data_IF_362252449689
#
_entry.id   IF_362252449689
#
_cell.length_a   1.000
_cell.length_b   1.000
_cell.length_c   1.000
_cell.angle_alpha   90.00
_cell.angle_beta   90.00
_cell.angle_gamma   90.00
#
_symmetry.space_group_name_H-M   'P 1'
#
loop_
_entity.id
_entity.type
_entity.pdbx_description
1 polymer ?
#
# COMPACT_ATOMS: atom_id res chain seq x y z
N UNK A 1 1.04 -17.50 -19.72
CA UNK A 1 0.17 -17.91 -18.28
C UNK A 1 -0.10 -16.91 -17.61
N UNK A 2 -1.26 -17.12 -16.82
CA UNK A 2 -1.78 -16.31 -16.14
C UNK A 2 -0.98 -16.50 -15.10
N UNK A 3 -0.25 -15.45 -14.36
CA UNK A 3 0.48 -14.69 -13.27
C UNK A 3 -0.21 -15.43 -11.83
N UNK A 4 0.42 -15.16 -10.75
CA UNK A 4 -0.19 -15.70 -9.40
C UNK A 4 -0.96 -14.64 -8.66
N UNK A 5 -1.11 -14.80 -7.66
CA UNK A 5 -2.00 -13.72 -6.72
C UNK A 5 -1.07 -12.50 -6.59
N UNK A 6 -1.61 -10.98 -6.53
CA UNK A 6 -0.68 -10.04 -5.75
C UNK A 6 -1.53 -9.41 -4.88
N UNK A 7 -1.02 -9.04 -4.05
CA UNK A 7 -1.61 -8.44 -2.96
C UNK A 7 -0.66 -6.63 -2.55
N UNK A 8 -1.85 -6.16 -2.90
CA UNK A 8 -1.29 -4.79 -2.73
C UNK A 8 -1.85 -4.36 -0.93
N UNK A 9 -1.33 -3.36 -0.74
CA UNK A 9 -1.51 -2.78 0.89
C UNK A 9 -1.06 -1.03 1.15
N UNK A 10 -2.26 -1.07 1.69
CA UNK A 10 -2.26 1.08 1.10
C UNK A 10 -1.24 1.52 2.82
N UNK A 11 -1.00 2.32 2.43
CA UNK A 11 -0.36 3.53 3.70
C UNK A 11 -1.43 3.55 4.59
N UNK A 12 -0.87 3.73 5.29
CA UNK A 12 -2.42 4.28 6.89
C UNK A 12 -1.21 4.65 8.46
N UNK A 13 -0.09 4.31 8.47
CA UNK A 13 0.61 4.38 9.64
C UNK A 13 0.23 3.55 10.87
N UNK A 14 0.11 3.69 11.90
CA UNK A 14 -0.46 2.87 12.75
C UNK A 14 -1.30 1.76 12.58
N UNK A 15 -2.72 2.13 11.57
CA UNK A 15 -3.69 1.48 11.42
C UNK A 15 -3.09 0.49 10.42
N UNK A 16 -2.19 0.30 10.34
CA UNK A 16 -1.41 -1.10 9.13
C UNK A 16 -1.81 -2.03 10.31
N UNK A 17 -1.95 -2.48 11.35
CA UNK A 17 -1.97 -3.34 12.48
C UNK A 17 -3.18 -4.14 11.78
N UNK A 18 -4.21 -3.55 11.11
CA UNK A 18 -5.39 -4.43 10.62
C UNK A 18 -4.88 -5.45 9.54
N UNK A 19 -3.79 -4.83 8.61
CA UNK A 19 -3.23 -5.64 7.59
C UNK A 19 -2.57 -6.67 7.73
N UNK A 20 -2.04 -6.44 9.08
CA UNK A 20 -0.72 -7.80 10.09
C UNK A 20 -1.88 -8.57 10.85
N UNK A 21 -3.24 -8.53 10.54
CA UNK A 21 -3.94 -9.58 11.09
C UNK A 21 -4.67 -10.13 10.16
N UNK A 22 -4.46 -9.30 8.86
CA UNK A 22 -5.39 -9.87 7.60
C UNK A 22 -4.50 -10.83 7.30
N UNK A 23 -3.26 -10.43 7.38
CA UNK A 23 -1.98 -11.39 6.31
C UNK A 23 -1.62 -12.23 7.52
N UNK A 24 -2.15 -12.54 8.81
CA UNK A 24 -1.96 -13.48 9.67
C UNK A 24 -3.04 -14.69 9.46
N UNK A 25 -4.04 -14.12 8.95
CA UNK A 25 -5.44 -14.86 8.74
C UNK A 25 -5.02 -15.77 7.65
N UNK A 26 -5.08 -14.68 6.54
CA UNK A 26 -4.03 -15.64 5.19
C UNK A 26 -3.56 -16.46 4.77
N UNK A 27 -2.90 -15.83 5.19
CA UNK A 27 -1.22 -16.85 4.93
C UNK A 27 -0.74 -17.41 6.00
N UNK A 28 -0.57 -17.51 7.18
CA UNK A 28 -0.63 -18.62 8.07
C UNK A 28 -1.38 -19.73 8.38
N UNK A 29 -2.78 -19.11 8.41
CA UNK A 29 -3.96 -19.84 8.86
C UNK A 29 -4.35 -20.42 7.91
N UNK A 30 -4.54 -20.17 6.26
CA UNK A 30 -5.26 -20.17 5.28
C UNK A 30 -4.73 -20.94 4.33
N UNK A 31 -2.73 -20.59 4.62
CA UNK A 31 -2.30 -20.79 3.36
C UNK A 31 -2.31 -20.52 2.11
N UNK A 32 -3.00 -19.01 2.39
CA UNK A 32 -3.01 -18.24 0.81
C UNK A 32 -1.51 -17.51 0.52
N UNK A 33 -0.82 -18.26 -1.00
CA UNK A 33 0.20 -17.50 -1.26
C UNK A 33 0.11 -16.46 -2.46
N UNK A 34 0.91 -15.62 -2.39
CA UNK A 34 1.23 -14.22 -2.87
C UNK A 34 2.24 -13.93 -4.22
N UNK A 35 2.75 -14.11 -5.53
CA UNK A 35 3.45 -13.79 -6.17
C UNK A 35 3.53 -12.44 -5.91
N UNK A 36 3.03 -11.25 -5.91
CA UNK A 36 3.50 -10.13 -5.93
C UNK A 36 2.78 -9.35 -5.22
N UNK A 37 4.02 -8.80 -4.16
CA UNK A 37 3.59 -7.87 -3.27
C UNK A 37 4.14 -6.60 -3.21
N UNK A 38 2.81 -5.67 -3.11
CA UNK A 38 2.99 -4.27 -3.54
C UNK A 38 2.66 -3.39 -2.11
N UNK A 39 3.67 -2.45 -1.65
CA UNK A 39 2.86 -1.42 -0.65
C UNK A 39 3.12 -0.16 -0.73
N UNK A 40 3.00 0.70 -0.08
CA UNK A 40 2.89 2.05 0.63
C UNK A 40 3.04 2.23 2.05
N UNK A 41 4.30 2.99 2.46
CA UNK A 41 4.03 3.36 3.73
C UNK A 41 4.50 2.16 4.77
N UNK A 42 3.02 2.17 5.42
CA UNK A 42 3.35 0.82 6.61
C UNK A 42 2.66 0.03 5.48
N UNK A 43 2.07 -0.16 4.58
CA UNK A 43 2.12 -1.16 3.79
C UNK A 43 3.10 -1.83 3.07
N UNK A 44 4.09 -1.17 3.19
CA UNK A 44 5.50 -1.68 2.32
C UNK A 44 6.05 -2.31 3.73
N UNK A 45 6.39 -1.82 4.88
CA UNK A 45 6.63 -2.94 5.80
C UNK A 45 5.60 -3.96 6.08
N UNK A 46 4.46 -3.82 5.89
CA UNK A 46 3.71 -5.47 5.47
C UNK A 46 4.09 -6.17 4.17
N UNK A 47 4.63 -5.30 3.17
CA UNK A 47 4.88 -5.91 1.97
C UNK A 47 6.13 -6.89 1.95
N UNK A 48 7.50 -5.77 2.54
CA UNK A 48 8.72 -7.34 3.20
C UNK A 48 8.36 -7.98 4.04
N UNK A 49 7.30 -8.08 4.79
CA UNK A 49 7.47 -9.22 5.98
C UNK A 49 6.57 -10.39 4.83
N UNK A 50 5.98 -9.89 3.95
CA UNK A 50 5.26 -10.94 3.34
C UNK A 50 6.49 -11.49 1.78
N UNK A 51 6.83 -10.95 1.38
CA UNK A 51 8.10 -11.01 0.25
C UNK A 51 9.12 -11.79 0.94
N UNK A 52 9.77 -11.55 2.70
CA UNK A 52 10.46 -12.65 3.34
C UNK A 52 9.83 -13.97 3.27
N UNK A 53 8.53 -14.40 3.31
CA UNK A 53 7.82 -15.13 3.92
C UNK A 53 7.96 -15.45 5.37
N UNK A 54 7.80 -14.18 6.12
CA UNK A 54 8.34 -13.91 7.34
C UNK A 54 6.91 -13.67 8.45
N UNK A 55 5.96 -13.85 7.97
CA UNK A 55 4.67 -13.48 8.84
C UNK A 55 4.73 -13.14 10.51
N UNK A 56 5.38 -14.47 11.42
CA UNK A 56 5.66 -14.24 12.50
C UNK A 56 6.08 -13.22 13.04
N UNK A 57 7.43 -12.79 12.21
CA UNK A 57 8.57 -11.69 12.84
C UNK A 57 7.90 -10.37 12.30
N UNK A 58 7.08 -10.09 11.29
CA UNK A 58 6.28 -9.31 11.03
C UNK A 58 4.86 -8.87 12.19
N UNK A 59 4.60 -9.94 12.75
CA UNK A 59 3.69 -9.86 13.81
C UNK A 59 4.66 -9.56 15.10
N UNK A 60 5.48 -10.09 15.21
CA UNK A 60 6.56 -9.66 16.26
C UNK A 60 7.10 -8.16 16.56
N UNK A 61 7.17 -7.90 15.59
CA UNK A 61 7.32 -6.59 15.31
C UNK A 61 6.26 -5.39 15.65
N UNK A 62 5.19 -5.94 15.24
CA UNK A 62 3.57 -4.95 15.32
C UNK A 62 3.75 -4.88 17.24
N UNK A 63 3.54 -6.47 17.40
CA UNK A 63 3.23 -6.55 18.99
C UNK A 63 4.33 -5.97 20.20
N UNK A 64 5.44 -5.98 19.50
CA UNK A 64 6.72 -5.44 20.19
C UNK A 64 6.88 -3.92 20.06
N UNK A 65 5.41 -3.24 19.73
CA UNK A 65 5.77 -1.78 19.97
C UNK A 65 5.26 -1.26 21.28
N UNK A 66 6.08 -0.28 21.91
CA UNK A 66 5.28 -0.22 23.35
C UNK A 66 4.85 1.19 23.60
N UNK A 67 4.35 2.24 22.28
CA UNK A 67 4.27 3.25 22.06
C UNK A 67 5.17 4.11 20.85
N UNK A 68 4.05 5.48 20.74
CA UNK A 68 5.12 6.17 20.20
C UNK A 68 6.58 6.09 20.16
N UNK A 69 7.23 5.99 21.39
CA UNK A 69 8.46 5.84 21.33
C UNK A 69 9.32 4.86 20.26
N UNK A 70 8.90 3.87 20.22
CA UNK A 70 9.21 2.60 19.89
C UNK A 70 9.42 2.86 18.02
N UNK A 71 8.71 4.13 17.29
CA UNK A 71 9.11 4.33 16.43
C UNK A 71 9.47 5.85 15.94
N UNK A 72 9.23 7.10 16.78
CA UNK A 72 9.85 8.48 16.61
C UNK A 72 10.06 8.88 17.86
N UNK A 73 10.85 9.53 17.91
CA UNK A 73 10.78 10.82 19.09
C UNK A 73 11.07 11.94 18.50
N UNK A 74 9.87 13.01 19.54
CA UNK A 74 9.97 14.68 19.54
C UNK A 74 11.10 15.22 19.58
N UNK A 75 11.82 16.12 18.43
CA UNK A 75 12.68 16.93 18.09
C UNK A 75 12.21 18.77 19.08
N UNK A 76 11.51 18.31 20.21
CA UNK A 76 11.26 19.66 20.86
C UNK A 76 10.73 20.76 20.02
N UNK A 77 9.31 20.05 19.64
CA UNK A 77 8.35 20.96 18.23
C UNK A 77 8.69 21.50 17.21
N UNK A 78 7.81 22.28 16.66
CA UNK A 78 7.94 23.05 15.31
C UNK A 78 8.77 24.03 15.61
N UNK A 79 8.42 25.23 16.70
CA UNK A 79 9.65 26.64 16.97
C UNK A 79 11.03 25.96 17.07
N UNK A 80 11.21 25.37 17.73
CA UNK A 80 12.64 24.44 17.91
C UNK A 80 13.42 23.91 16.54
N UNK A 81 12.20 23.02 15.45
CA UNK A 81 12.97 22.53 14.23
C UNK A 81 13.01 24.14 13.26
N UNK A 82 12.05 25.02 13.49
CA UNK A 82 12.74 25.88 12.67
C UNK A 82 14.15 26.36 12.74
N UNK A 83 14.11 26.52 14.10
CA UNK A 83 15.10 27.47 14.76
C UNK A 83 16.59 26.68 14.70
N UNK A 84 16.53 25.55 14.83
CA UNK A 84 17.66 24.70 14.63
C UNK A 84 18.01 24.49 13.02
N UNK A 85 17.14 24.71 11.95
CA UNK A 85 17.18 24.40 11.01
C UNK A 85 16.87 22.53 10.57
N UNK A 86 15.94 22.32 11.21
CA UNK A 86 15.84 20.73 11.45
C UNK A 86 14.65 20.63 9.63
N UNK A 87 14.75 19.31 9.01
CA UNK A 87 14.43 19.09 8.20
C UNK A 87 13.09 18.44 8.25
N UNK A 88 12.25 18.31 10.07
CA UNK A 88 11.16 16.94 10.31
C UNK A 88 11.37 17.47 11.82
N UNK A 89 9.84 17.16 11.85
CA UNK A 89 9.15 17.20 13.32
C UNK A 89 10.16 16.12 13.95
N UNK A 90 9.99 15.32 13.98
CA UNK A 90 10.16 13.72 14.34
C UNK A 90 11.55 13.19 14.13
N UNK A 91 12.71 12.55 15.08
CA UNK A 91 13.41 11.65 14.53
C UNK A 91 12.71 10.17 14.26
N UNK A 92 12.92 9.52 13.64
CA UNK A 92 12.89 8.07 13.47
C UNK A 92 13.44 7.36 13.55
N UNK A 93 15.19 7.53 14.04
CA UNK A 93 16.15 6.53 14.54
C UNK A 93 15.42 5.17 14.81
N UNK A 94 14.42 5.33 16.30
CA UNK A 94 14.12 3.79 16.73
C UNK A 94 13.09 3.03 15.74
N UNK A 95 12.31 3.96 14.53
CA UNK A 95 11.85 3.17 13.12
C UNK A 95 12.75 2.64 12.47
N UNK A 96 13.79 2.91 12.16
CA UNK A 96 15.20 2.45 11.08
C UNK A 96 15.71 1.86 11.58
N UNK A 97 16.25 1.51 13.06
CA UNK A 97 16.71 0.19 14.21
C UNK A 97 15.28 -0.96 13.64
N UNK A 98 14.65 -0.75 14.29
CA UNK A 98 13.45 -1.90 13.56
C UNK A 98 13.50 -2.24 12.21
N UNK A 99 13.29 -1.55 11.31
CA UNK A 99 13.27 -2.20 9.95
C UNK A 99 14.52 -2.93 9.30
N UNK A 100 15.54 -1.98 9.64
CA UNK A 100 17.04 -2.75 9.60
C UNK A 100 17.13 -3.98 10.61
N UNK A 101 16.57 -4.33 11.35
CA UNK A 101 16.00 -5.82 12.20
C UNK A 101 15.61 -6.76 11.82
N UNK A 102 14.20 -6.28 11.06
CA UNK A 102 12.96 -7.02 10.70
C UNK A 102 13.52 -7.82 9.49
N UNK A 103 13.82 -6.37 8.19
CA UNK A 103 14.31 -6.85 6.56
C UNK A 103 15.37 -7.29 6.53
N UNK A 104 15.32 -8.72 5.87
CA UNK A 104 16.43 -9.26 5.33
C UNK A 104 16.08 -9.52 4.03
N UNK A 105 17.18 -8.55 3.17
CA UNK A 105 17.58 -8.55 1.47
C UNK A 105 17.48 -9.66 0.68
N UNK A 106 18.26 -10.66 1.96
CA UNK A 106 19.06 -12.04 1.09
C UNK A 106 17.36 -13.13 0.95
N UNK A 107 16.65 -13.30 2.34
CA UNK A 107 15.65 -13.77 2.35
C UNK A 107 14.59 -13.26 1.72
N UNK A 108 14.55 -12.02 1.11
CA UNK A 108 13.10 -11.31 0.50
C UNK A 108 13.86 -11.91 -1.10
N UNK A 109 15.30 -11.79 -1.91
CA UNK A 109 15.74 -12.37 -3.13
C UNK A 109 15.32 -13.75 -3.42
N UNK A 110 15.65 -14.50 -2.15
CA UNK A 110 15.34 -15.82 -2.46
C UNK A 110 14.44 -16.60 -2.13
N UNK A 111 12.96 -15.81 -1.60
CA UNK A 111 11.88 -16.60 -2.00
C UNK A 111 11.17 -16.04 -4.09
N UNK A 112 11.91 -15.97 -4.62
CA UNK A 112 11.31 -15.42 -5.48
C UNK A 112 10.39 -14.18 -5.92
N UNK A 113 9.97 -13.58 -4.87
CA UNK A 113 8.28 -13.35 -4.95
C UNK A 113 8.46 -11.15 -5.51
N UNK A 114 7.81 -10.95 -6.34
CA UNK A 114 8.25 -9.59 -6.50
C UNK A 114 7.59 -8.88 -5.61
N UNK A 115 8.53 -7.75 -5.14
CA UNK A 115 8.14 -6.65 -3.98
C UNK A 115 8.30 -5.55 -4.72
N UNK A 116 7.23 -4.31 -4.19
CA UNK A 116 7.42 -3.47 -5.04
C UNK A 116 7.01 -2.44 -4.27
N UNK A 117 7.76 -1.42 -4.02
CA UNK A 117 7.56 -0.25 -2.89
C UNK A 117 7.88 1.12 -3.63
N UNK A 118 5.68 1.62 -3.17
CA UNK A 118 6.43 3.06 -3.76
C UNK A 118 6.86 4.33 -3.01
N UNK A 119 7.77 5.23 -3.45
CA UNK A 119 8.48 6.37 -2.94
C UNK A 119 8.36 7.15 -4.15
N UNK A 120 8.50 8.70 -3.19
CA UNK A 120 8.36 9.61 -4.06
C UNK A 120 9.78 10.72 -3.81
N UNK A 121 10.48 10.93 -4.44
CA UNK A 121 11.43 12.01 -4.12
C UNK A 121 11.00 13.17 -4.58
N UNK A 122 11.12 14.36 -3.18
CA UNK A 122 10.46 15.58 -2.54
C UNK A 122 11.23 16.37 -3.52
N UNK A 123 12.48 15.89 -4.20
CA UNK A 123 13.08 17.13 -5.23
C UNK A 123 12.32 17.32 -6.49
N UNK A 124 12.00 16.61 -6.99
CA UNK A 124 11.58 16.35 -8.18
C UNK A 124 9.85 16.12 -8.63
N UNK A 125 9.44 15.62 -7.41
CA UNK A 125 7.64 15.32 -7.34
C UNK A 125 7.96 13.82 -8.30
N UNK A 126 8.84 12.94 -8.75
CA UNK A 126 9.05 11.65 -9.14
C UNK A 126 8.46 10.44 -8.18
N UNK A 127 7.25 10.02 -8.63
CA UNK A 127 6.97 8.76 -7.78
C UNK A 127 7.85 7.15 -8.46
N UNK A 128 8.81 6.52 -7.48
CA UNK A 128 9.56 5.78 -7.85
C UNK A 128 9.19 4.41 -7.38
N UNK A 129 8.83 3.08 -8.41
CA UNK A 129 8.71 2.10 -7.49
C UNK A 129 10.18 1.11 -7.29
N UNK A 130 10.47 0.62 -6.03
CA UNK A 130 11.40 0.16 -5.85
C UNK A 130 11.33 -1.52 -5.72
N UNK A 131 12.08 -2.53 -5.57
CA UNK A 131 11.63 -4.22 -5.89
C UNK A 131 12.84 -4.35 -5.28
N UNK A 132 12.72 -6.23 -4.68
CA UNK A 132 12.93 -6.69 -4.41
C UNK A 132 15.15 -7.24 -4.53
N UNK A 133 15.00 -6.54 -5.70
CA UNK A 133 16.65 -6.18 -6.46
C UNK A 133 17.37 -5.02 -6.42
N UNK A 134 16.98 -4.24 -5.17
CA UNK A 134 17.41 -2.80 -4.74
C UNK A 134 18.24 -3.41 -3.26
N UNK A 135 19.30 -2.81 -3.31
CA UNK A 135 20.11 -2.98 -2.03
C UNK A 135 19.46 -2.05 -1.25
N UNK A 136 19.75 -2.75 0.53
CA UNK A 136 18.91 -1.72 1.30
C UNK A 136 17.73 -2.00 1.35
N UNK A 137 17.08 -2.70 1.10
CA UNK A 137 15.59 -2.89 1.14
C UNK A 137 14.84 -1.86 2.62
N UNK A 138 15.50 -2.05 3.17
CA UNK A 138 14.74 -1.96 5.04
C UNK A 138 15.12 0.14 4.75
N UNK A 139 15.92 0.55 4.30
CA UNK A 139 16.11 2.03 3.73
C UNK A 139 14.80 2.53 3.04
N UNK A 140 14.73 1.53 1.89
CA UNK A 140 13.68 2.10 1.33
C UNK A 140 12.35 1.68 1.87
N UNK A 141 11.99 1.16 2.24
CA UNK A 141 10.79 0.76 3.45
C UNK A 141 10.74 2.12 4.15
N UNK A 142 11.62 2.14 4.65
CA UNK A 142 12.16 3.52 5.73
C UNK A 142 11.93 5.20 4.88
N UNK A 143 12.16 4.98 3.40
CA UNK A 143 11.40 6.11 2.62
C UNK A 143 10.36 6.05 2.32
N UNK A 144 9.09 4.76 1.91
CA UNK A 144 8.13 4.84 2.03
C UNK A 144 7.37 4.78 2.72
N UNK A 145 7.63 5.43 4.17
CA UNK A 145 7.21 5.42 5.56
C UNK A 145 7.18 7.10 6.30
N UNK A 146 8.63 7.78 5.00
CA UNK A 146 8.88 8.91 5.49
C UNK A 146 7.60 10.44 5.32
N UNK A 147 6.62 10.11 6.26
CA UNK A 147 5.75 11.58 6.08
C UNK A 147 5.78 12.79 6.16
N UNK A 148 6.08 13.20 5.42
CA UNK A 148 5.91 14.47 5.22
C UNK A 148 4.93 15.44 5.97
N UNK A 149 4.91 16.23 7.12
CA UNK A 149 6.68 16.97 7.52
C UNK A 149 6.70 16.42 8.67
N UNK A 150 6.66 15.27 9.42
CA UNK A 150 6.50 14.52 10.32
C UNK A 150 8.19 14.38 10.29
N UNK A 151 8.58 13.18 9.53
CA UNK A 151 9.87 12.02 9.40
C UNK A 151 10.72 12.68 8.72
N UNK A 152 11.43 12.41 8.60
CA UNK A 152 12.85 13.29 7.78
C UNK A 152 12.73 12.19 6.65
N UNK A 153 13.31 13.02 5.38
CA UNK A 153 13.53 11.80 4.27
C UNK A 153 14.55 11.03 4.33
N UNK A 154 14.66 9.78 3.54
CA UNK A 154 16.03 8.91 3.07
C UNK A 154 16.75 9.97 2.53
N UNK A 155 18.08 10.34 2.20
CA UNK A 155 19.21 10.88 1.77
C UNK A 155 19.62 9.49 0.77
N UNK A 156 19.90 9.96 -0.69
CA UNK A 156 21.31 9.30 -1.20
C UNK A 156 21.46 9.85 -2.34
N UNK A 157 22.43 9.58 -3.23
CA UNK A 157 23.47 10.25 -4.45
C UNK A 157 22.99 9.56 -5.53
N UNK A 158 22.70 10.08 -6.77
CA UNK A 158 22.93 9.77 -8.11
C UNK A 158 24.14 9.12 -7.97
N UNK A 159 24.83 9.01 -9.51
CA UNK A 159 25.93 7.80 -9.76
C UNK A 159 26.82 9.25 -9.80
N UNK A 160 26.20 10.39 -10.54
CA UNK A 160 26.82 11.78 -10.91
C UNK A 160 27.05 12.64 -9.24
N UNK A 161 26.36 12.08 -7.89
CA UNK A 161 26.67 12.75 -6.88
C UNK A 161 25.66 13.85 -6.45
N UNK A 162 24.63 13.91 -7.36
CA UNK A 162 22.85 15.01 -7.55
C UNK A 162 22.31 14.08 -5.85
N UNK A 163 22.16 15.12 -4.97
CA UNK A 163 21.32 15.01 -3.64
C UNK A 163 20.24 14.23 -4.07
N UNK A 164 19.42 13.23 -3.87
CA UNK A 164 18.05 12.63 -3.33
C UNK A 164 17.66 12.91 -2.33
N UNK A 165 16.36 12.86 -1.96
CA UNK A 165 15.74 12.76 -0.88
C UNK A 165 14.34 11.90 -0.85
N UNK A 166 13.51 11.41 -0.33
CA UNK A 166 12.93 10.17 -0.93
C UNK A 166 12.13 10.09 0.56
N UNK A 167 10.95 10.24 0.02
CA UNK A 167 9.64 10.35 1.17
C UNK A 167 8.21 9.27 0.85
N UNK A 168 7.27 9.47 2.02
CA UNK A 168 6.56 8.68 1.77
C UNK A 168 5.90 8.25 0.55
N UNK A 169 5.65 7.62 -0.26
CA UNK A 169 4.90 7.02 -1.56
C UNK A 169 3.12 7.41 -1.15
N UNK A 170 2.89 7.89 -0.33
CA UNK A 170 1.62 7.88 -0.53
C UNK A 170 1.13 9.26 -1.16
N UNK A 171 2.17 10.36 -0.84
CA UNK A 171 1.75 11.57 -1.86
C UNK A 171 1.63 10.98 -3.01
N UNK A 172 1.40 10.19 -3.50
CA UNK A 172 1.52 10.01 -5.40
C UNK A 172 0.48 8.21 -5.46
N UNK A 173 0.75 7.43 -4.65
CA UNK A 173 0.18 6.18 -4.82
C UNK A 173 -0.08 5.81 -3.44
N UNK A 174 -1.77 5.94 -2.77
CA UNK A 174 -1.50 5.30 -1.12
C UNK A 174 -1.97 3.64 -1.41
N UNK A 175 -2.31 3.25 -2.47
CA UNK A 175 -2.23 1.52 -2.94
C UNK A 175 -1.83 1.23 -4.06
N UNK A 176 -0.61 0.83 -4.66
CA UNK A 176 0.09 0.96 -5.50
C UNK A 176 -0.51 -0.51 -6.62
N UNK A 177 -1.42 -0.12 -7.25
CA UNK A 177 -2.37 -1.14 -7.84
C UNK A 177 -1.82 -0.72 -9.17
N UNK A 178 -0.93 0.13 -9.91
CA UNK A 178 -0.47 0.15 -11.14
C UNK A 178 0.70 -0.33 -11.04
N UNK A 179 1.60 -0.78 -9.81
CA UNK A 179 2.56 -1.50 -9.86
C UNK A 179 2.77 -3.04 -9.70
N UNK A 180 1.23 -3.45 -9.28
CA UNK A 180 0.91 -5.05 -8.83
C UNK A 180 0.11 -4.75 -10.11
N UNK A 181 -0.12 -4.44 -11.17
CA UNK A 181 -1.30 -4.74 -12.02
C UNK A 181 0.05 -5.17 -13.58
N UNK A 182 1.27 -4.53 -13.18
CA UNK A 182 2.23 -4.62 -13.96
C UNK A 182 3.05 -5.94 -14.52
N UNK A 183 2.61 -6.26 -13.26
CA UNK A 183 3.38 -7.76 -13.10
C UNK A 183 2.42 -9.32 -13.55
N UNK A 184 1.49 -8.63 -14.31
CA UNK A 184 0.18 -9.27 -14.69
C UNK A 184 -0.42 -10.49 -14.05
N UNK A 185 -1.20 -9.69 -12.90
CA UNK A 185 -1.28 -11.28 -11.68
C UNK A 185 -2.94 -11.82 -12.17
N UNK A 186 -3.09 -12.90 -11.67
CA UNK A 186 -4.69 -13.04 -12.23
C UNK A 186 -5.71 -12.47 -11.49
N UNK A 187 -5.87 -11.94 -10.33
CA UNK A 187 -6.07 -11.28 -9.18
C UNK A 187 -5.38 -10.57 -8.57
N UNK A 188 -6.48 -9.07 -7.66
CA UNK A 188 -5.20 -8.70 -7.18
C UNK A 188 -6.26 -8.25 -5.62
N UNK A 189 -5.89 -8.70 -4.76
CA UNK A 189 -6.05 -8.69 -3.14
C UNK A 189 -6.13 -7.19 -2.83
N UNK A 190 -6.49 -5.92 -2.82
CA UNK A 190 -6.04 -5.63 -2.34
C UNK A 190 -6.48 -5.41 -0.58
N UNK A 191 -5.66 -4.67 0.30
CA UNK A 191 -6.10 -4.72 1.84
C UNK A 191 -5.49 -3.36 2.00
N UNK A 192 -6.54 -2.26 2.50
CA UNK A 192 -6.28 -1.15 3.48
C UNK A 192 -6.19 -1.02 4.38
N UNK A 193 -5.41 0.37 5.31
CA UNK A 193 -5.12 0.01 6.10
C UNK A 193 -6.58 0.93 6.98
N UNK A 194 -6.80 1.77 6.43
CA UNK A 194 -8.08 2.93 7.05
C UNK A 194 -8.96 2.37 6.59
N UNK A 195 -10.24 2.86 7.49
CA UNK A 195 -11.78 2.88 7.10
C UNK A 195 -11.52 4.07 5.80
N UNK A 196 -13.00 3.76 5.05
CA UNK A 196 -13.73 5.01 4.49
C UNK A 196 -13.46 6.43 4.87
N UNK A 197 -13.09 7.68 4.66
CA UNK A 197 -13.05 8.10 5.50
C UNK A 197 -14.30 8.91 5.82
N UNK A 198 -14.03 9.07 7.37
CA UNK A 198 -15.43 9.78 7.97
C UNK A 198 -14.46 10.98 8.67
N UNK A 199 -14.56 12.55 8.40
CA UNK A 199 -14.41 14.04 8.97
C UNK A 199 -15.08 14.37 9.84
N UNK A 200 -14.45 13.97 11.30
CA UNK A 200 -15.23 14.75 12.68
C UNK A 200 -15.35 16.40 12.08
N UNK A 201 -16.10 16.98 12.22
CA UNK A 201 -16.20 18.43 12.24
C UNK A 201 -15.26 18.61 14.09
N UNK A 202 -14.16 19.60 13.45
CA UNK A 202 -13.19 19.45 14.98
C UNK A 202 -12.39 20.87 14.36
N UNK A 203 -12.17 21.33 16.18
CA UNK A 203 -11.23 22.75 15.49
C UNK A 203 -10.38 22.90 15.25
N UNK A 204 -9.12 23.05 14.77
CA UNK A 204 -7.71 22.92 14.65
C UNK A 204 -7.00 24.33 14.94
N UNK A 205 -6.15 23.82 16.06
CA UNK A 205 -5.70 25.13 16.68
C UNK A 205 -4.16 25.46 16.57
N UNK A 206 -3.53 24.70 15.91
CA UNK A 206 -2.07 24.46 15.38
C UNK A 206 -2.22 24.43 13.88
N UNK A 207 -1.30 25.62 13.36
CA UNK A 207 -0.57 25.14 11.74
C UNK A 207 -0.18 23.71 11.65
N UNK A 208 0.51 23.29 12.39
CA UNK A 208 0.86 21.71 12.38
C UNK A 208 -0.19 21.18 12.35
N UNK A 209 -0.81 20.90 13.33
CA UNK A 209 -2.49 19.78 13.07
C UNK A 209 -3.07 20.07 11.36
N UNK A 210 -3.16 21.35 11.08
CA UNK A 210 -3.34 21.71 9.85
C UNK A 210 -3.22 21.03 8.64
N UNK A 211 -1.89 21.30 8.86
CA UNK A 211 -0.60 20.73 7.58
C UNK A 211 -0.69 19.12 7.89
N UNK A 212 -0.71 18.19 9.37
CA UNK A 212 -0.70 17.12 8.95
C UNK A 212 -2.74 16.93 8.38
N UNK A 213 -3.37 17.69 9.06
CA UNK A 213 -5.24 17.47 8.42
C UNK A 213 -4.83 17.66 6.81
N UNK A 214 -4.48 18.12 6.37
CA UNK A 214 -4.03 18.76 4.89
C UNK A 214 -3.65 17.75 4.26
N UNK A 215 -2.61 17.07 4.99
CA UNK A 215 -1.73 15.33 4.09
C UNK A 215 -2.90 14.64 3.93
N UNK A 216 -3.62 14.32 5.39
CA UNK A 216 -4.81 13.29 5.42
C UNK A 216 -5.75 13.20 4.40
N UNK A 217 -6.08 14.74 3.96
CA UNK A 217 -7.42 15.05 3.26
C UNK A 217 -6.95 14.69 1.51
N UNK A 218 -5.18 14.58 1.41
CA UNK A 218 -4.55 14.45 -0.03
C UNK A 218 -4.48 12.70 -0.11
N UNK A 219 -4.16 12.70 0.56
CA UNK A 219 -3.59 11.12 0.68
C UNK A 219 -5.46 10.06 0.30
N UNK A 220 -5.99 10.58 1.52
CA UNK A 220 -7.30 10.06 1.40
C UNK A 220 -8.09 10.27 -0.08
N UNK A 221 -7.99 11.39 -0.59
CA UNK A 221 -8.44 11.15 -2.04
C UNK A 221 -7.65 10.57 -3.24
N UNK A 222 -6.23 10.56 -3.25
CA UNK A 222 -4.89 9.79 -3.59
C UNK A 222 -5.83 8.41 -3.33
N UNK A 223 -5.44 7.71 -2.48
CA UNK A 223 -6.34 6.33 -1.89
C UNK A 223 -7.85 6.20 -2.56
N UNK A 224 -8.67 6.90 -2.95
CA UNK A 224 -10.27 6.87 -3.45
C UNK A 224 -10.10 6.98 -4.82
N UNK A 225 -8.88 7.75 -5.74
CA UNK A 225 -8.39 7.66 -6.91
C UNK A 225 -7.78 6.61 -7.03
N UNK A 226 -7.04 5.48 -6.81
CA UNK A 226 -6.25 4.82 -6.69
C UNK A 226 -7.05 3.22 -7.22
N UNK A 227 -8.08 3.38 -6.36
CA UNK A 227 -9.34 1.96 -6.60
C UNK A 227 -10.36 2.59 -7.49
N UNK A 228 -10.81 3.68 -7.84
CA UNK A 228 -11.37 4.01 -8.59
C UNK A 228 -11.07 4.04 -10.21
N UNK A 229 -10.32 4.33 -10.74
CA UNK A 229 -8.97 4.33 -11.79
C UNK A 229 -8.79 2.38 -12.21
N UNK A 230 -8.71 1.54 -11.17
CA UNK A 230 -8.85 -0.08 -11.69
C UNK A 230 -10.22 -0.04 -11.62
N UNK A 231 -11.29 0.20 -11.08
CA UNK A 231 -12.61 -0.02 -11.05
C UNK A 231 -13.33 0.15 -12.27
N UNK A 232 -12.78 1.13 -13.19
CA UNK A 232 -13.14 2.08 -13.92
C UNK A 232 -12.38 1.49 -15.84
N UNK A 233 -11.52 1.08 -15.57
CA UNK A 233 -10.56 0.00 -16.31
C UNK A 233 -11.49 -1.60 -16.49
N UNK A 234 -11.55 -1.62 -15.37
CA UNK A 234 -12.70 -2.93 -15.75
C UNK A 234 -13.73 -3.06 -16.00
N UNK A 235 -14.41 -1.57 -15.60
CA UNK A 235 -15.89 -1.63 -15.87
C UNK A 235 -16.12 -1.49 -17.81
N UNK A 236 -15.04 -0.51 -18.16
CA UNK A 236 -14.41 -0.69 -19.45
C UNK A 236 -14.27 -1.56 -20.69
N UNK A 237 -13.75 -2.48 -19.96
CA UNK A 237 -13.45 -3.60 -20.70
C UNK A 237 -14.49 -4.89 -20.47
N UNK A 238 -15.15 -5.06 -19.71
CA UNK A 238 -16.48 -5.62 -19.39
C UNK A 238 -17.86 -4.94 -20.32
N UNK A 239 -17.86 -4.09 -20.28
CA UNK A 239 -18.78 -2.95 -21.04
C UNK A 239 -18.26 -3.60 -22.69
N UNK A 240 -16.88 -3.51 -23.09
CA UNK A 240 -16.67 -4.11 -24.33
C UNK A 240 -16.94 -4.95 -24.67
N UNK A 241 -16.93 -6.46 -24.12
CA UNK A 241 -17.09 -7.89 -24.23
C UNK A 241 -18.58 -7.90 -24.08
N UNK A 242 -19.31 -7.26 -23.40
CA UNK A 242 -20.61 -7.68 -23.04
C UNK A 242 -21.38 -6.77 -24.74
N UNK A 243 -20.81 -5.81 -24.94
CA UNK A 243 -21.55 -4.93 -26.14
C UNK A 243 -20.72 -5.82 -27.75
N UNK A 244 -19.77 -6.10 -27.80
CA UNK A 244 -19.17 -7.28 -28.55
C UNK A 244 -20.41 -8.54 -28.47
N UNK A 245 -20.81 -9.03 -27.44
CA UNK A 245 -21.57 -10.33 -27.19
C UNK A 245 -22.91 -9.67 -28.05
N UNK A 246 -23.39 -8.65 -27.50
CA UNK A 246 -24.89 -7.96 -27.88
C UNK A 246 -24.34 -8.16 -29.90
N UNK A 247 -23.67 -7.56 -30.45
CA UNK A 247 -23.61 -7.05 -31.74
C UNK A 247 -23.77 -8.73 -32.02
N UNK A 248 -22.64 -9.63 -31.51
CA UNK A 248 -22.88 -10.95 -32.36
C UNK A 248 -24.39 -11.66 -32.45
N UNK A 249 -24.78 -11.47 -31.53
CA UNK A 249 -26.19 -11.89 -31.06
C UNK A 249 -27.75 -11.35 -32.24
N UNK A 250 -26.78 -10.08 -32.69
CA UNK A 250 -27.57 -9.37 -33.63
C UNK A 250 -27.58 -9.65 -35.18
N UNK A 251 -26.64 -10.69 -34.72
CA UNK A 251 -25.98 -11.66 -36.73
C UNK A 251 -24.85 -11.28 -37.04
N UNK A 252 -24.37 -9.83 -36.28
CA UNK A 252 -23.38 -9.19 -36.63
C UNK A 252 -22.17 -10.31 -36.90
N UNK A 253 -21.36 -9.75 -37.88
CA UNK A 253 -20.11 -11.02 -38.55
C UNK A 253 -18.66 -10.66 -37.77
N UNK A 254 -18.44 -11.47 -37.26
CA UNK A 254 -16.82 -10.50 -36.18
C UNK A 254 -16.31 -9.38 -37.21
N UNK A 255 -15.76 -10.04 -38.41
CA UNK A 255 -15.01 -8.61 -39.06
C UNK A 255 -15.59 -7.16 -38.83
N UNK A 256 -17.12 -7.15 -39.15
CA UNK A 256 -17.72 -5.79 -39.13
C UNK A 256 -18.06 -5.28 -37.75
N UNK A 257 -18.15 -6.22 -36.18
CA UNK A 257 -17.79 -6.04 -35.12
C UNK A 257 -16.10 -5.56 -34.84
N UNK A 258 -15.42 -6.14 -35.15
CA UNK A 258 -14.00 -5.66 -35.05
C UNK A 258 -13.53 -4.36 -35.68
N UNK A 259 -14.30 -3.88 -36.54
CA UNK A 259 -14.52 -2.48 -37.19
C UNK A 259 -15.22 -1.52 -36.60
N UNK A 260 -16.79 -2.22 -36.15
CA UNK A 260 -17.30 -0.65 -35.23
C UNK A 260 -16.06 -0.59 -33.68
N UNK A 261 -16.19 -1.60 -33.27
CA UNK A 261 -15.57 -1.75 -32.09
C UNK A 261 -14.26 -1.24 -32.44
N UNK A 262 -13.15 -1.06 -33.24
CA UNK A 262 -11.93 -0.60 -32.99
C UNK A 262 -11.18 0.45 -32.72
N UNK A 263 -12.47 1.63 -32.53
CA UNK A 263 -12.00 2.83 -31.86
C UNK A 263 -11.72 2.66 -30.29
N UNK A 264 -12.37 1.89 -29.48
CA UNK A 264 -13.00 1.57 -28.57
C UNK A 264 -11.44 0.60 -27.84
N UNK A 265 -11.25 -0.72 -29.00
CA UNK A 265 -10.29 -1.24 -28.60
C UNK A 265 -9.01 -0.85 -28.69
N UNK A 266 -8.73 0.02 -29.77
CA UNK A 266 -7.41 1.09 -29.77
C UNK A 266 -7.45 1.73 -28.21
N UNK A 267 -8.06 2.30 -27.58
CA UNK A 267 -8.25 3.01 -26.40
C UNK A 267 -7.33 2.50 -25.35
N UNK A 268 -8.52 0.72 -25.04
CA UNK A 268 -8.52 -0.14 -23.98
C UNK A 268 -7.18 -1.14 -23.61
N UNK A 269 -6.98 -1.41 -25.22
CA UNK A 269 -6.06 -2.69 -25.59
C UNK A 269 -4.73 -2.93 -24.91
N UNK A 270 -3.96 -1.98 -24.29
CA UNK A 270 -3.09 -1.20 -23.15
C UNK A 270 -3.52 -2.13 -21.81
N UNK A 271 -4.81 -1.87 -21.48
CA UNK A 271 -5.32 -2.42 -20.60
C UNK A 271 -5.59 -3.64 -20.44
N UNK A 272 -5.55 -4.81 -19.33
CA UNK A 272 -6.45 -5.92 -19.17
C UNK A 272 -7.34 -6.03 -18.26
N UNK A 273 -8.49 -6.53 -18.17
CA UNK A 273 -9.15 -7.18 -17.15
C UNK A 273 -8.75 -7.68 -16.27
N UNK A 274 -8.61 -7.08 -14.67
CA UNK A 274 -8.12 -8.41 -13.30
C UNK A 274 -8.82 -8.04 -12.23
N UNK A 275 -9.21 -9.11 -11.88
CA UNK A 275 -10.40 -9.04 -10.89
C UNK A 275 -9.38 -8.52 -9.70
N UNK A 276 -10.18 -7.88 -8.95
CA UNK A 276 -9.89 -6.95 -7.92
C UNK A 276 -11.13 -6.77 -6.43
N UNK A 277 -10.48 -7.26 -5.40
CA UNK A 277 -11.25 -7.26 -4.15
C UNK A 277 -10.63 -6.27 -3.47
N UNK A 278 -11.47 -5.60 -2.12
CA UNK A 278 -10.60 -4.88 -1.51
C UNK A 278 -11.12 -5.18 -0.28
N UNK A 279 -10.47 -5.53 1.05
CA UNK A 279 -10.70 -5.39 2.51
C UNK A 279 -10.08 -4.09 3.29
N UNK A 280 -11.21 -4.10 3.94
CA UNK A 280 -10.78 -2.61 4.92
C UNK A 280 -11.32 -2.56 6.11
N UNK A 281 -11.07 -1.96 6.97
CA UNK A 281 -11.37 -1.63 8.82
C UNK A 281 -12.83 -0.76 8.11
N UNK A 282 -14.06 -1.42 9.25
CA UNK A 282 -15.20 -0.63 9.23
C UNK A 282 -15.04 0.80 9.68
N UNK A 283 -14.02 0.86 10.83
CA UNK A 283 -13.73 2.33 11.34
C UNK A 283 -12.36 2.60 11.81
N UNK A 284 -12.26 3.78 11.72
CA UNK A 284 -10.42 3.93 12.24
C UNK A 284 -10.65 3.62 13.97
N UNK A 285 -9.93 3.04 14.70
CA UNK A 285 -10.20 3.66 16.74
C UNK A 285 -9.16 4.70 16.92
N UNK A 286 -8.08 5.09 16.12
CA UNK A 286 -7.29 5.79 16.82
C UNK A 286 -6.32 6.87 15.33
N UNK A 287 -6.01 7.47 15.44
CA UNK A 287 -5.03 8.08 14.43
C UNK A 287 -3.99 7.55 13.98
N UNK A 288 -3.52 8.32 12.80
CA UNK A 288 -2.44 7.42 12.06
C UNK A 288 -1.15 7.49 12.66
N UNK A 289 -0.85 8.78 13.82
CA UNK A 289 0.95 8.35 14.75
C UNK A 289 0.67 7.91 15.81
N UNK A 290 -0.45 7.25 16.27
CA UNK A 290 -0.91 6.50 17.60
C UNK A 290 -0.46 5.24 17.62
N UNK A 291 0.63 4.95 17.85
CA UNK A 291 1.01 3.57 17.97
C UNK A 291 0.97 3.18 19.63
N UNK A 292 -0.61 2.73 20.06
CA UNK A 292 -0.98 2.47 21.57
C UNK A 292 -1.00 0.94 21.13
N UNK A 293 -0.30 0.33 22.01
CA UNK A 293 0.19 -0.93 22.15
C UNK A 293 -1.07 -1.79 22.28
N UNK A 294 -1.96 -1.67 22.97
CA UNK A 294 -3.36 -1.87 23.38
C UNK A 294 -4.63 -2.03 21.83
N UNK A 295 -4.68 -0.49 21.71
CA UNK A 295 -5.37 -0.61 20.36
C UNK A 295 -4.80 -1.29 18.81
N UNK A 296 -3.22 -1.69 18.99
CA UNK A 296 -2.70 -1.87 17.71
C UNK A 296 -3.02 -3.41 17.51
N UNK A 297 -3.06 -4.08 19.23
CA UNK A 297 -3.48 -5.85 19.34
C UNK A 297 -5.13 -5.70 19.07
N UNK A 298 -5.84 -5.08 18.94
CA UNK A 298 -7.20 -5.18 18.82
C UNK A 298 -7.73 -5.06 17.60
N UNK A 299 -6.66 -4.28 16.86
CA UNK A 299 -6.68 -3.72 15.71
C UNK A 299 -6.30 -4.78 14.31
N UNK A 300 -5.12 -5.50 15.02
CA UNK A 300 -4.67 -7.14 14.46
C UNK A 300 -5.76 -7.70 14.45
N UNK A 301 -6.59 -8.06 15.69
CA UNK A 301 -7.71 -9.27 16.07
C UNK A 301 -8.78 -8.76 14.99
N UNK A 302 -8.76 -7.65 14.47
CA UNK A 302 -10.29 -7.26 13.43
C UNK A 302 -9.52 -7.41 12.39
N UNK A 303 -8.55 -7.41 12.19
CA UNK A 303 -8.09 -7.70 10.62
C UNK A 303 -8.25 -9.43 10.57
N UNK A 304 -7.53 -10.00 11.25
CA UNK A 304 -8.22 -11.29 11.11
C UNK A 304 -9.79 -11.65 11.10
N UNK A 305 -10.52 -11.13 11.83
CA UNK A 305 -11.67 -11.13 11.72
C UNK A 305 -12.57 -10.69 10.81
N UNK A 306 -11.75 -9.83 10.14
CA UNK A 306 -12.56 -9.28 8.64
C UNK A 306 -12.45 -9.96 7.87
N UNK A 307 -11.49 -11.84 7.45
CA UNK A 307 -10.92 -12.48 6.88
C UNK A 307 -11.63 -13.35 7.07
N UNK A 308 -12.18 -13.66 8.24
CA UNK A 308 -13.52 -14.69 8.54
C UNK A 308 -14.64 -14.63 8.46
N UNK A 309 -14.87 -13.09 8.38
CA UNK A 309 -16.46 -12.98 8.21
C UNK A 309 -16.81 -12.78 6.65
N UNK A 310 -15.35 -12.62 5.60
CA UNK A 310 -15.53 -12.68 4.35
C UNK A 310 -15.40 -13.88 3.24
N UNK A 311 -14.66 -15.03 4.52
CA UNK A 311 -14.06 -15.76 4.06
C UNK A 311 -14.71 -16.52 2.63
N UNK A 312 -16.03 -16.74 3.17
CA UNK A 312 -16.64 -16.98 1.99
C UNK A 312 -17.33 -16.72 0.19
N UNK A 313 -16.33 -15.34 0.50
CA UNK A 313 -16.48 -14.39 -0.67
C UNK A 313 -14.83 -14.69 -1.16
N UNK A 314 -13.82 -14.50 -0.45
CA UNK A 314 -12.27 -14.38 -0.57
C UNK A 314 -11.48 -15.65 -0.76
N UNK A 315 -12.31 -17.01 -0.55
CA UNK A 315 -11.87 -18.25 -1.20
C UNK A 315 -11.94 -18.27 -1.95
N UNK A 316 -13.35 -18.45 -3.18
CA UNK A 316 -13.13 -18.34 -4.41
C UNK A 316 -12.54 -17.58 -4.97
N UNK A 317 -12.40 -16.08 -4.66
CA UNK A 317 -12.01 -15.42 -5.31
C UNK A 317 -10.26 -15.53 -5.15
N UNK A 318 -9.56 -16.01 -4.23
CA UNK A 318 -8.26 -16.47 -4.19
C UNK A 318 -7.43 -17.78 -4.65
N UNK A 319 -8.59 -18.63 -5.10
CA UNK A 319 -8.26 -19.71 -5.88
C UNK A 319 -8.21 -21.28 -4.63
N UNK A 320 -7.97 -20.61 -3.41
CA UNK A 320 -8.32 -21.46 -2.39
C UNK A 320 -9.57 -22.35 -1.97
N UNK A 321 -9.05 -23.71 -2.06
CA UNK A 321 -10.62 -24.63 -2.08
C UNK A 321 -10.79 -24.11 -0.22
N UNK A 322 -12.43 -24.32 -0.34
CA UNK A 322 -13.04 -24.36 1.20
C UNK A 322 -13.11 -25.35 1.85
#
# INVERSE_FOLDING_TARGET
MAGGLALALSGGGAKGAFQVGVLDELIVNRGVEFETVVGTSTGAIQAAGVAQDDIPRLLSFWTGLKGNSSIYKGRGGMIWAIITGKNSLYSTGPLQALLHEMIDDEKIRATGKNLRIAVVNITNGELRIVGENTDNIADWVYASSAQPPGFPPLRTRTADGLLEQWVDGGLRDVTPFSAALKERPRAVLAVRAEAPPFWTPREYKSAVDIGFQAVDILTAEVADNDLANVEFINSLIAAEAEQRAELAAMGMAPADIDRVMKPLNDEIERFRFVPTMVLQPEFDPYETLEFDPVLIAEHIERGRQAVRDRWSELAPFLGVGG
#
